data_IF_244869682832
#
_entry.id   IF_244869682832
#
_cell.length_a   1.000
_cell.length_b   1.000
_cell.length_c   1.000
_cell.angle_alpha   90.00
_cell.angle_beta   90.00
_cell.angle_gamma   90.00
#
_symmetry.space_group_name_H-M   'P 1'
#
loop_
_entity.id
_entity.type
_entity.pdbx_description
1 polymer ?
#
# COMPACT_ATOMS: atom_id res chain seq x y z
N UNK A 1 11.93 27.64 20.43
CA UNK A 1 12.76 26.01 20.00
C UNK A 1 13.69 26.41 20.69
N UNK A 2 14.61 25.45 21.86
CA UNK A 2 15.62 25.34 22.61
C UNK A 2 17.06 24.80 21.91
N UNK A 3 17.55 25.61 22.14
CA UNK A 3 19.22 25.48 21.54
C UNK A 3 19.60 23.89 21.65
N UNK A 4 19.22 23.44 22.81
CA UNK A 4 19.32 21.55 22.73
C UNK A 4 19.12 20.64 21.19
N UNK A 5 17.56 21.38 20.68
CA UNK A 5 16.86 20.81 19.89
C UNK A 5 17.39 21.17 18.31
N UNK A 6 18.52 22.29 18.49
CA UNK A 6 19.09 22.89 17.29
C UNK A 6 20.17 22.33 16.88
N UNK A 7 21.29 21.93 18.21
CA UNK A 7 22.50 21.60 18.38
C UNK A 7 22.33 20.32 18.24
N UNK A 8 20.93 18.96 18.77
CA UNK A 8 20.87 17.70 18.05
C UNK A 8 20.30 18.11 16.45
N UNK A 9 19.74 18.78 15.75
CA UNK A 9 19.44 18.83 14.29
C UNK A 9 20.32 19.09 13.70
N UNK A 10 21.62 19.78 14.28
CA UNK A 10 23.21 20.17 13.53
C UNK A 10 23.73 18.75 13.63
N UNK A 11 23.73 17.99 14.63
CA UNK A 11 24.74 16.78 14.66
C UNK A 11 23.98 15.54 14.04
N UNK A 12 22.89 15.22 14.11
CA UNK A 12 22.22 14.78 12.93
C UNK A 12 22.29 15.31 11.29
N UNK A 13 22.60 16.72 11.33
CA UNK A 13 22.92 17.18 9.83
C UNK A 13 24.50 16.62 9.45
N UNK A 14 25.58 16.90 10.35
CA UNK A 14 26.72 16.33 10.06
C UNK A 14 27.05 15.25 9.89
N UNK A 15 26.11 14.18 11.02
CA UNK A 15 26.44 12.66 10.91
C UNK A 15 25.93 12.17 9.55
N UNK A 16 24.18 12.46 8.94
CA UNK A 16 23.68 11.93 7.75
C UNK A 16 24.83 12.46 6.53
N UNK A 17 25.30 13.72 6.83
CA UNK A 17 26.11 14.38 5.53
C UNK A 17 25.01 14.98 4.48
N UNK A 18 25.27 16.10 3.57
CA UNK A 18 24.39 17.13 3.16
C UNK A 18 24.71 16.47 1.68
N UNK A 19 23.19 16.55 0.86
CA UNK A 19 22.59 15.94 -0.36
C UNK A 19 22.33 14.77 -0.61
N UNK A 20 22.05 14.22 -1.18
CA UNK A 20 21.61 13.09 -2.06
C UNK A 20 22.66 12.29 -2.47
N UNK A 21 23.22 11.12 -2.49
CA UNK A 21 23.99 10.22 -3.41
C UNK A 21 23.10 9.68 -4.55
N UNK A 22 24.16 10.12 -5.79
CA UNK A 22 23.67 9.86 -6.78
C UNK A 22 23.67 8.05 -7.26
N UNK A 23 22.79 7.68 -7.56
CA UNK A 23 22.47 5.84 -7.32
C UNK A 23 23.02 5.78 -9.04
N UNK A 24 24.05 4.73 -9.42
CA UNK A 24 24.61 4.55 -10.91
C UNK A 24 23.36 3.70 -11.06
N UNK A 25 23.46 3.72 -12.59
CA UNK A 25 22.88 2.28 -13.27
C UNK A 25 22.99 1.20 -12.39
N UNK A 26 24.56 1.19 -12.66
CA UNK A 26 25.13 -0.09 -12.19
C UNK A 26 24.48 -0.81 -10.77
N UNK A 27 24.45 0.06 -9.80
CA UNK A 27 24.02 0.04 -8.63
C UNK A 27 22.29 -0.49 -8.56
N UNK A 28 21.50 0.43 -9.35
CA UNK A 28 20.01 -0.28 -9.39
C UNK A 28 19.87 -1.24 -10.43
N UNK A 29 21.01 -1.47 -11.43
CA UNK A 29 21.02 -3.09 -12.00
C UNK A 29 20.87 -3.68 -10.90
N UNK A 30 21.86 -3.98 -9.99
CA UNK A 30 22.19 -5.00 -8.74
C UNK A 30 20.53 -5.09 -7.74
N UNK A 31 19.99 -3.79 -7.60
CA UNK A 31 18.54 -3.59 -7.19
C UNK A 31 17.53 -4.07 -8.03
N UNK A 32 17.61 -4.08 -8.90
CA UNK A 32 16.41 -4.52 -10.41
C UNK A 32 16.95 -6.64 -10.00
N UNK A 33 17.86 -6.93 -9.97
CA UNK A 33 18.10 -8.22 -10.18
C UNK A 33 17.59 -8.75 -8.59
N UNK A 34 18.43 -7.90 -7.55
CA UNK A 34 17.65 -8.45 -6.20
C UNK A 34 15.66 -8.33 -6.24
N UNK A 35 15.29 -7.58 -6.63
CA UNK A 35 13.90 -7.34 -7.21
C UNK A 35 13.16 -8.41 -8.02
N UNK A 36 13.79 -8.88 -8.68
CA UNK A 36 12.94 -10.12 -9.69
C UNK A 36 13.30 -11.19 -8.89
N UNK A 37 14.77 -11.39 -8.25
CA UNK A 37 14.58 -12.65 -7.83
C UNK A 37 13.73 -13.00 -6.53
N UNK A 38 13.70 -11.83 -5.77
CA UNK A 38 12.21 -11.23 -4.37
C UNK A 38 10.96 -12.21 -5.27
N UNK A 39 10.26 -11.35 -6.56
CA UNK A 39 9.08 -11.43 -7.02
C UNK A 39 9.15 -12.77 -7.67
N UNK A 40 9.93 -13.39 -8.13
CA UNK A 40 10.13 -14.49 -8.86
C UNK A 40 10.19 -16.01 -7.24
N UNK A 41 10.66 -15.42 -6.60
CA UNK A 41 10.39 -16.50 -4.99
C UNK A 41 9.10 -16.35 -4.60
N UNK A 42 8.27 -15.33 -4.71
CA UNK A 42 7.04 -15.28 -3.98
C UNK A 42 5.83 -15.66 -5.10
N UNK A 43 5.92 -15.96 -6.20
CA UNK A 43 5.54 -15.90 -7.27
C UNK A 43 5.86 -17.73 -7.36
N UNK A 44 6.55 -17.66 -6.97
CA UNK A 44 6.80 -19.85 -7.24
C UNK A 44 6.09 -20.40 -5.44
N UNK A 45 6.48 -19.53 -4.70
CA UNK A 45 5.46 -19.90 -3.42
C UNK A 45 4.05 -19.61 -3.26
N UNK A 46 3.75 -18.56 -3.89
CA UNK A 46 2.12 -18.73 -4.43
C UNK A 46 1.58 -19.82 -5.07
N UNK A 47 2.36 -19.85 -5.94
CA UNK A 47 1.97 -20.80 -7.07
C UNK A 47 1.68 -22.35 -6.37
N UNK A 48 2.77 -22.52 -5.82
CA UNK A 48 2.92 -24.00 -4.61
C UNK A 48 1.52 -24.29 -3.52
N UNK A 49 1.64 -22.93 -2.99
CA UNK A 49 0.23 -23.05 -2.01
C UNK A 49 -0.53 -23.32 -3.06
N UNK A 50 -1.05 -22.89 -4.11
CA UNK A 50 -2.41 -22.85 -5.12
C UNK A 50 -2.59 -24.02 -5.73
N UNK A 51 -1.48 -24.61 -5.66
CA UNK A 51 -1.27 -26.15 -6.67
C UNK A 51 -1.67 -27.31 -5.48
N UNK A 52 -0.84 -27.04 -3.96
CA UNK A 52 -1.10 -28.10 -2.95
C UNK A 52 -1.34 -27.13 -1.65
N UNK A 53 -2.66 -27.17 -1.82
CA UNK A 53 -4.12 -26.47 -0.39
C UNK A 53 -3.14 -27.10 0.75
N UNK A 54 -3.10 -28.68 0.81
CA UNK A 54 -3.66 -29.44 1.49
C UNK A 54 -1.91 -29.80 2.14
N UNK A 55 -1.13 -29.06 1.86
CA UNK A 55 0.46 -29.55 2.10
C UNK A 55 1.46 -28.05 2.70
N UNK A 56 0.41 -27.81 4.09
CA UNK A 56 0.95 -26.43 4.41
C UNK A 56 2.01 -26.61 5.50
N UNK A 57 2.11 -27.85 5.56
CA UNK A 57 3.61 -28.32 6.96
C UNK A 57 4.65 -27.91 6.62
N UNK A 58 5.65 -27.39 7.29
CA UNK A 58 6.89 -26.50 7.43
C UNK A 58 7.04 -25.64 5.90
N UNK A 59 6.24 -24.84 5.46
CA UNK A 59 6.37 -23.98 4.56
C UNK A 59 6.95 -23.01 4.58
N UNK A 60 7.22 -22.36 5.74
CA UNK A 60 8.28 -21.28 5.77
C UNK A 60 9.50 -21.46 5.70
N UNK A 61 9.98 -23.07 5.26
CA UNK A 61 11.31 -22.86 4.88
C UNK A 61 11.46 -23.19 3.25
N UNK A 62 10.19 -23.55 2.71
CA UNK A 62 9.54 -24.17 1.89
C UNK A 62 10.96 -23.73 0.35
N UNK A 63 11.60 -24.24 -0.47
CA UNK A 63 12.25 -23.92 -1.54
C UNK A 63 11.88 -22.51 -2.06
N UNK A 64 10.78 -21.80 -2.33
CA UNK A 64 10.40 -20.73 -2.48
C UNK A 64 10.35 -19.71 -1.85
N UNK A 65 10.38 -20.30 -0.66
CA UNK A 65 10.34 -19.27 0.34
C UNK A 65 11.82 -18.92 0.75
N UNK A 66 12.87 -19.76 0.24
CA UNK A 66 14.45 -19.35 0.74
C UNK A 66 14.71 -18.64 -1.01
N UNK A 67 13.88 -18.82 -1.13
CA UNK A 67 14.72 -17.94 -2.92
C UNK A 67 13.94 -16.51 -2.58
N UNK A 68 12.69 -16.18 -1.87
CA UNK A 68 12.23 -15.12 -1.55
C UNK A 68 13.12 -14.49 -0.57
N UNK A 69 13.57 -15.02 0.49
CA UNK A 69 14.51 -14.78 1.37
C UNK A 69 15.54 -14.63 0.80
N UNK A 70 16.30 -14.84 -0.07
CA UNK A 70 17.78 -14.68 -1.21
C UNK A 70 17.80 -13.35 -1.42
N UNK A 71 16.54 -13.17 -2.23
CA UNK A 71 16.25 -11.79 -2.33
C UNK A 71 16.03 -10.85 -2.09
N UNK A 72 15.28 -10.52 -0.73
CA UNK A 72 15.07 -9.95 0.32
C UNK A 72 16.62 -9.33 1.13
N UNK A 73 16.97 -10.43 1.02
CA UNK A 73 18.75 -10.80 2.22
C UNK A 73 19.51 -9.84 1.12
N UNK A 74 20.02 -10.33 -0.48
CA UNK A 74 20.51 -9.43 -1.77
C UNK A 74 20.39 -8.02 -1.31
N UNK A 75 18.75 -7.69 -0.75
CA UNK A 75 18.38 -6.37 -0.65
C UNK A 75 19.19 -5.60 0.19
N UNK A 76 19.57 -6.66 1.79
CA UNK A 76 19.88 -5.77 2.89
C UNK A 76 21.31 -5.98 2.69
N UNK A 77 21.94 -6.50 1.91
CA UNK A 77 23.38 -6.60 1.51
C UNK A 77 23.81 -5.63 0.53
N UNK A 78 22.78 -5.16 -0.36
CA UNK A 78 23.02 -4.01 -0.91
C UNK A 78 22.80 -2.49 -0.39
N UNK A 79 21.72 -2.50 0.63
CA UNK A 79 21.74 -1.73 1.51
C UNK A 79 22.58 -1.27 2.86
N UNK A 80 23.29 -2.41 2.96
CA UNK A 80 24.70 -2.45 3.86
C UNK A 80 25.90 -1.96 3.31
N UNK A 81 26.26 -2.46 1.74
CA UNK A 81 27.49 -1.92 1.21
C UNK A 81 27.44 -0.55 0.24
N UNK A 82 25.98 -0.14 -0.34
CA UNK A 82 26.20 1.28 -0.20
C UNK A 82 26.10 1.93 1.51
N UNK A 83 25.81 1.78 2.37
CA UNK A 83 26.02 2.63 3.39
C UNK A 83 26.91 2.46 4.05
N UNK A 84 27.97 1.48 3.51
CA UNK A 84 29.64 1.18 4.09
C UNK A 84 30.42 2.19 3.33
N UNK A 85 29.78 2.04 1.57
CA UNK A 85 30.58 3.02 1.01
C UNK A 85 30.51 4.72 0.57
N UNK A 86 29.45 4.73 1.13
CA UNK A 86 28.53 6.02 1.00
C UNK A 86 28.41 7.33 2.12
N UNK A 87 28.12 6.37 3.23
CA UNK A 87 27.57 6.85 4.44
C UNK A 87 26.04 6.64 4.92
N UNK A 88 25.75 6.73 5.74
CA UNK A 88 24.40 6.96 6.10
C UNK A 88 23.33 7.79 5.35
N UNK A 89 24.05 8.52 4.74
CA UNK A 89 23.08 9.51 3.50
C UNK A 89 22.86 8.34 2.70
N UNK A 90 23.36 7.11 2.14
CA UNK A 90 23.06 6.32 0.95
C UNK A 90 21.44 5.74 0.97
N UNK A 91 21.29 5.56 2.65
CA UNK A 91 19.81 5.03 2.83
C UNK A 91 18.85 6.10 2.74
N UNK A 92 19.07 7.07 3.21
CA UNK A 92 18.51 8.64 2.51
C UNK A 92 17.94 8.34 1.33
N UNK A 93 18.80 8.39 0.14
CA UNK A 93 18.91 8.83 -0.85
C UNK A 93 17.72 7.62 -1.70
N UNK A 94 18.37 6.36 -1.05
CA UNK A 94 16.79 5.47 -1.66
C UNK A 94 16.27 4.98 -0.42
N UNK A 95 15.53 6.03 -0.04
CA UNK A 95 14.62 5.79 1.38
C UNK A 95 13.23 5.05 1.28
N UNK A 96 12.86 4.72 0.03
CA UNK A 96 12.12 4.30 -0.33
C UNK A 96 12.37 2.55 -0.34
N UNK A 97 13.28 1.79 -0.79
CA UNK A 97 14.06 0.39 -0.47
C UNK A 97 14.41 0.32 1.08
N UNK A 98 14.86 1.60 1.64
CA UNK A 98 14.96 1.04 3.43
C UNK A 98 13.89 1.06 3.98
N UNK A 99 12.64 2.06 3.95
CA UNK A 99 11.72 1.95 4.30
C UNK A 99 10.40 0.49 4.26
N UNK A 100 10.38 -0.05 2.93
CA UNK A 100 10.22 -0.75 2.13
C UNK A 100 11.14 -2.52 2.74
N UNK A 101 12.22 -2.31 3.22
CA UNK A 101 13.09 -3.27 3.84
C UNK A 101 12.70 -3.40 5.41
N UNK A 102 12.84 -1.87 5.86
CA UNK A 102 12.28 -1.98 7.75
C UNK A 102 10.82 -2.57 7.60
N UNK A 103 9.84 -2.47 6.79
CA UNK A 103 8.42 -3.55 6.79
C UNK A 103 8.79 -4.72 6.40
N UNK A 104 9.54 -5.36 5.65
CA UNK A 104 9.57 -6.80 5.87
C UNK A 104 10.45 -7.09 7.00
N UNK A 105 11.43 -6.59 7.49
CA UNK A 105 12.16 -6.77 8.91
C UNK A 105 11.37 -6.60 10.03
N UNK A 106 10.05 -6.35 10.28
CA UNK A 106 8.96 -6.16 10.79
C UNK A 106 7.85 -7.05 10.50
N UNK A 107 7.77 -7.62 9.54
CA UNK A 107 6.46 -8.49 8.91
C UNK A 107 6.59 -9.78 9.45
N UNK A 108 8.01 -10.26 8.87
CA UNK A 108 8.46 -11.88 9.71
C UNK A 108 8.04 -12.02 11.15
N UNK A 109 8.74 -11.28 11.65
CA UNK A 109 8.25 -11.12 13.44
C UNK A 109 7.26 -10.92 13.91
N UNK A 110 6.26 -10.35 12.87
CA UNK A 110 4.72 -10.02 13.08
C UNK A 110 3.82 -11.55 12.94
N UNK A 111 4.58 -11.67 11.65
CA UNK A 111 3.31 -12.98 10.84
C UNK A 111 3.44 -14.27 11.83
N UNK A 112 5.14 -14.52 12.50
CA UNK A 112 5.41 -15.55 13.20
C UNK A 112 4.74 -15.34 14.92
N UNK A 113 4.93 -14.46 15.51
CA UNK A 113 3.89 -14.03 16.52
C UNK A 113 2.26 -14.05 16.02
N UNK A 114 1.60 -13.80 14.96
CA UNK A 114 0.52 -13.79 14.76
C UNK A 114 -0.26 -15.17 14.59
N UNK A 115 0.64 -15.90 14.16
CA UNK A 115 0.29 -17.46 14.32
C UNK A 115 0.43 -18.13 15.50
N UNK A 116 1.36 -17.53 16.22
CA UNK A 116 1.01 -18.31 17.76
C UNK A 116 -0.47 -18.02 18.49
N UNK A 117 -0.64 -16.69 17.79
CA UNK A 117 -2.04 -16.04 18.91
C UNK A 117 -3.13 -16.15 18.13
N UNK A 118 -3.25 -16.20 17.02
CA UNK A 118 -4.77 -16.51 15.95
C UNK A 118 -4.53 -17.78 15.06
N UNK A 119 -3.91 -18.33 15.35
CA UNK A 119 -3.20 -19.54 13.88
C UNK A 119 -3.00 -19.28 12.96
N UNK A 120 -2.68 -20.07 12.05
CA UNK A 120 -2.60 -19.83 10.36
C UNK A 120 -3.72 -19.48 9.88
N UNK A 121 -3.56 -18.40 9.36
CA UNK A 121 -4.68 -17.94 7.88
C UNK A 121 -4.90 -19.41 7.18
N UNK A 122 -5.71 -19.08 6.33
CA UNK A 122 -6.09 -20.10 5.16
C UNK A 122 -6.78 -19.28 3.87
N UNK A 123 -6.74 -19.59 2.68
CA UNK A 123 -7.88 -19.11 1.14
C UNK A 123 -7.27 -17.54 1.34
N UNK A 124 -8.70 -17.08 1.45
CA UNK A 124 -8.59 -15.15 1.34
C UNK A 124 -7.77 -14.39 2.17
N UNK A 125 -8.37 -15.29 3.85
CA UNK A 125 -7.46 -14.97 5.14
C UNK A 125 -5.69 -14.22 5.27
N UNK A 126 -5.32 -15.58 4.41
CA UNK A 126 -3.70 -15.47 4.57
C UNK A 126 -3.31 -14.45 3.10
N UNK A 127 -3.95 -13.81 2.21
CA UNK A 127 -3.91 -12.57 1.31
C UNK A 127 -4.00 -11.03 2.03
N UNK A 128 -4.68 -11.09 3.27
CA UNK A 128 -5.40 -9.60 3.53
C UNK A 128 -4.66 -9.69 4.86
N UNK A 129 -4.49 -11.00 6.13
CA UNK A 129 -4.54 -10.78 7.53
C UNK A 129 -3.09 -9.44 7.63
N UNK A 130 -3.32 -8.61 8.72
CA UNK A 130 -2.57 -7.87 9.18
C UNK A 130 -0.77 -7.77 8.96
N UNK A 131 -0.29 -8.85 9.34
CA UNK A 131 1.32 -9.27 8.57
C UNK A 131 1.61 -9.22 7.72
N UNK A 132 0.73 -10.30 6.73
CA UNK A 132 0.66 -10.23 5.42
C UNK A 132 1.12 -9.24 4.68
N UNK A 133 0.02 -8.23 5.07
CA UNK A 133 -0.43 -6.89 4.37
C UNK A 133 0.98 -6.02 4.83
N UNK A 134 1.81 -5.90 5.95
CA UNK A 134 3.28 -5.32 6.29
C UNK A 134 4.31 -5.67 5.22
N UNK A 135 3.90 -7.64 5.30
CA UNK A 135 5.26 -7.53 4.45
C UNK A 135 4.73 -7.32 2.88
N UNK A 136 3.51 -7.28 2.12
CA UNK A 136 3.00 -6.73 0.71
C UNK A 136 3.80 -5.22 0.90
N UNK A 137 3.61 -4.47 1.60
CA UNK A 137 3.91 -3.00 1.84
C UNK A 137 5.23 -3.09 2.01
N UNK A 138 5.75 -3.97 2.02
CA UNK A 138 7.17 -3.40 2.55
C UNK A 138 7.65 -4.07 0.82
N UNK A 139 7.20 -5.24 0.25
CA UNK A 139 8.08 -5.47 -0.52
C UNK A 139 7.50 -4.60 -2.01
N UNK A 140 6.21 -4.06 -2.13
CA UNK A 140 5.73 -2.81 -2.44
C UNK A 140 6.38 -1.79 -2.96
N UNK A 141 6.87 -1.19 -1.40
CA UNK A 141 8.14 -0.19 -1.52
C UNK A 141 8.84 -0.62 -2.20
N UNK A 142 9.88 -1.81 -2.10
CA UNK A 142 11.03 -2.17 -2.17
C UNK A 142 11.08 -2.47 -3.97
N UNK A 143 9.85 -2.80 -4.71
CA UNK A 143 9.80 -2.79 -5.44
C UNK A 143 9.45 -1.80 -6.51
N UNK A 144 8.87 -1.16 -5.78
CA UNK A 144 8.74 0.28 -6.64
C UNK A 144 9.98 1.29 -6.52
N UNK A 145 10.89 1.24 -5.63
CA UNK A 145 12.06 1.86 -5.77
C UNK A 145 12.67 1.88 -7.01
N UNK A 146 13.06 1.77 -7.44
CA UNK A 146 14.34 1.39 -9.14
C UNK A 146 13.60 2.89 -9.86
N UNK A 147 11.86 2.45 -9.57
CA UNK A 147 11.63 3.49 -10.66
C UNK A 147 11.65 5.39 -9.44
N UNK A 148 11.31 4.92 -8.20
CA UNK A 148 11.57 6.51 -7.83
C UNK A 148 12.86 7.31 -7.41
N UNK A 149 13.79 5.86 -7.55
CA UNK A 149 15.17 6.46 -7.52
C UNK A 149 15.66 7.29 -9.24
N UNK A 150 14.84 7.07 -10.12
CA UNK A 150 14.92 7.00 -11.64
C UNK A 150 14.11 8.20 -11.61
N UNK A 151 12.68 8.12 -10.64
CA UNK A 151 11.87 9.99 -11.38
C UNK A 151 12.63 10.99 -10.61
N UNK A 152 13.75 10.76 -9.84
CA UNK A 152 14.08 12.03 -9.47
C UNK A 152 15.18 12.96 -10.31
N UNK A 153 15.57 11.85 -11.48
CA UNK A 153 16.81 12.17 -12.71
C UNK A 153 16.05 12.95 -13.32
N UNK A 154 16.69 14.91 -13.47
CA UNK A 154 16.10 15.13 -14.95
C UNK A 154 16.37 15.11 -15.94
N UNK A 155 15.44 14.05 -16.48
CA UNK A 155 15.26 13.18 -18.20
C UNK A 155 14.31 12.53 -17.97
N UNK A 156 14.02 13.15 -19.49
CA UNK A 156 12.30 12.45 -20.06
C UNK A 156 12.66 11.34 -20.90
N UNK A 157 13.75 10.64 -21.14
CA UNK A 157 14.25 10.00 -22.28
C UNK A 157 15.07 9.38 -21.42
N UNK A 158 14.91 7.55 -21.28
CA UNK A 158 15.39 6.83 -20.77
C UNK A 158 16.22 6.14 -21.89
N UNK A 159 17.31 5.66 -21.61
CA UNK A 159 18.37 5.09 -22.20
C UNK A 159 17.60 3.67 -22.20
N UNK A 160 18.39 2.42 -22.84
CA UNK A 160 18.10 1.05 -22.80
C UNK A 160 18.04 0.50 -21.36
N UNK A 161 19.55 0.62 -20.74
CA UNK A 161 19.29 -0.02 -19.17
C UNK A 161 18.20 0.85 -17.89
N UNK A 162 18.21 1.75 -18.30
CA UNK A 162 16.94 2.92 -17.11
C UNK A 162 15.55 2.79 -17.76
N UNK A 163 15.38 2.12 -18.86
CA UNK A 163 14.02 1.66 -19.08
C UNK A 163 14.00 0.50 -19.07
N UNK A 164 14.98 -0.45 -18.60
CA UNK A 164 14.93 -2.20 -17.92
C UNK A 164 14.55 -1.97 -17.07
N UNK A 165 15.52 -1.30 -15.96
CA UNK A 165 15.30 -1.00 -14.43
C UNK A 165 13.50 0.01 -14.61
N UNK A 166 12.99 0.64 -15.17
CA UNK A 166 12.03 0.83 -14.36
C UNK A 166 10.79 0.39 -15.01
N UNK A 167 10.88 -0.71 -16.18
CA UNK A 167 9.48 -1.37 -16.85
C UNK A 167 9.89 -3.01 -15.92
N UNK A 168 10.61 -3.17 -15.30
CA UNK A 168 11.10 -4.24 -14.34
C UNK A 168 10.23 -3.55 -13.33
N UNK A 169 10.91 -2.82 -12.46
CA UNK A 169 10.03 -2.07 -11.53
C UNK A 169 8.33 -2.84 -11.55
N UNK A 170 8.30 -1.15 -12.48
CA UNK A 170 6.59 -1.69 -12.80
C UNK A 170 5.92 -2.84 -13.20
N UNK A 171 6.37 -4.03 -13.53
CA UNK A 171 6.39 -5.87 -13.88
C UNK A 171 6.11 -6.12 -12.42
N UNK A 172 7.37 -5.97 -11.60
CA UNK A 172 6.84 -6.80 -10.07
C UNK A 172 6.16 -6.05 -9.31
N UNK A 173 5.71 -4.41 -9.39
CA UNK A 173 5.21 -3.93 -8.50
C UNK A 173 3.37 -4.43 -8.78
N UNK A 174 3.26 -4.12 -10.44
CA UNK A 174 1.70 -4.86 -10.70
C UNK A 174 1.92 -6.29 -10.28
N UNK A 175 2.72 -7.04 -10.45
CA UNK A 175 2.96 -8.99 -10.09
C UNK A 175 2.68 -8.99 -8.56
N UNK A 176 3.09 -8.42 -7.62
CA UNK A 176 3.49 -8.56 -6.09
C UNK A 176 2.07 -7.72 -5.78
N UNK A 177 1.20 -6.59 -6.30
CA UNK A 177 0.18 -6.07 -5.97
C UNK A 177 -0.98 -7.37 -6.48
N UNK A 178 -1.00 -7.41 -7.79
CA UNK A 178 -1.92 -8.83 -7.87
C UNK A 178 -2.09 -10.39 -7.14
N UNK A 179 -0.72 -10.70 -6.67
CA UNK A 179 -1.03 -11.72 -6.05
C UNK A 179 -1.55 -11.42 -4.29
N UNK A 180 -1.16 -10.08 -3.95
CA UNK A 180 -1.54 -10.15 -2.88
C UNK A 180 -3.35 -9.66 -2.51
N UNK A 181 -3.48 -9.07 -3.93
CA UNK A 181 -5.15 -8.94 -4.24
C UNK A 181 -5.67 -9.96 -5.31
N UNK A 182 -5.70 -11.12 -5.26
CA UNK A 182 -5.43 -12.64 -5.73
C UNK A 182 -7.42 -12.56 -5.92
N UNK A 183 -8.08 -12.25 -5.16
CA UNK A 183 -9.94 -11.60 -5.25
C UNK A 183 -9.99 -10.96 -6.17
N UNK A 184 -9.41 -9.86 -6.28
CA UNK A 184 -9.98 -8.45 -7.22
C UNK A 184 -9.21 -8.97 -8.24
N UNK A 185 -8.52 -9.94 -8.87
CA UNK A 185 -7.80 -9.82 -10.29
C UNK A 185 -7.51 -11.00 -11.00
N UNK A 186 -7.81 -10.88 -12.57
CA UNK A 186 -7.51 -12.27 -13.43
C UNK A 186 -6.29 -12.96 -13.19
N UNK A 187 -5.53 -12.59 -12.88
CA UNK A 187 -3.97 -13.02 -12.79
C UNK A 187 -3.88 -14.04 -11.60
N UNK A 188 -4.33 -14.17 -10.59
CA UNK A 188 -4.13 -14.92 -9.57
C UNK A 188 -5.03 -16.04 -9.68
N UNK A 189 -6.56 -15.40 -9.85
CA UNK A 189 -8.15 -15.92 -9.72
C UNK A 189 -7.95 -15.97 -11.45
N UNK A 190 -8.07 -17.34 -12.29
CA UNK A 190 -8.20 -17.28 -13.52
C UNK A 190 -9.26 -16.49 -14.14
N UNK A 191 -10.22 -16.36 -15.09
CA UNK A 191 -11.01 -15.92 -15.89
C UNK A 191 -12.34 -16.21 -15.06
N UNK A 192 -12.59 -15.45 -13.86
CA UNK A 192 -14.35 -16.05 -13.92
C UNK A 192 -15.51 -15.62 -14.91
N UNK A 193 -14.87 -14.93 -15.82
CA UNK A 193 -16.34 -14.91 -16.77
C UNK A 193 -16.60 -15.46 -17.83
N UNK A 194 -15.57 -17.24 -17.73
CA UNK A 194 -15.80 -18.72 -18.12
C UNK A 194 -17.10 -19.31 -17.34
N UNK A 195 -17.78 -19.95 -18.01
CA UNK A 195 -19.17 -21.41 -17.53
C UNK A 195 -18.21 -22.29 -16.84
N UNK A 196 -18.57 -22.33 -15.50
CA UNK A 196 -17.86 -23.66 -14.62
C UNK A 196 -16.85 -23.19 -14.15
N UNK A 197 -16.39 -21.92 -14.15
CA UNK A 197 -14.56 -21.80 -13.66
C UNK A 197 -14.87 -21.48 -11.81
N UNK A 198 -13.85 -22.47 -11.25
CA UNK A 198 -13.60 -22.51 -10.02
C UNK A 198 -11.94 -21.09 -9.52
N UNK A 199 -12.40 -20.53 -8.56
CA UNK A 199 -11.66 -19.65 -8.41
C UNK A 199 -10.77 -20.58 -7.37
N UNK A 200 -9.45 -20.59 -7.63
CA UNK A 200 -8.28 -21.31 -6.41
C UNK A 200 -8.31 -20.51 -5.03
N UNK A 201 -8.61 -19.06 -5.17
CA UNK A 201 -8.33 -18.37 -4.08
C UNK A 201 -9.47 -18.59 -3.24
N UNK A 202 -10.53 -18.83 -3.55
CA UNK A 202 -11.99 -18.89 -2.97
C UNK A 202 -12.75 -19.81 -3.47
N UNK A 203 -12.77 -21.01 -2.11
CA UNK A 203 -13.23 -22.31 -2.43
C UNK A 203 -15.20 -22.19 -2.54
N UNK A 204 -15.73 -23.15 -2.50
CA UNK A 204 -17.25 -23.45 -2.99
C UNK A 204 -17.85 -22.71 -2.46
N UNK A 205 -17.05 -22.36 -1.27
CA UNK A 205 -18.45 -21.98 -0.37
C UNK A 205 -18.83 -20.94 -0.44
N UNK A 206 -20.28 -20.60 -0.51
CA UNK A 206 -20.91 -19.09 -1.08
C UNK A 206 -20.57 -18.08 0.95
N UNK A 207 -20.00 -18.34 2.02
CA UNK A 207 -19.51 -17.31 2.73
C UNK A 207 -18.01 -16.98 2.18
N UNK A 208 -17.38 -17.97 1.85
CA UNK A 208 -15.92 -16.79 0.79
C UNK A 208 -16.00 -16.17 -0.11
N UNK A 209 -17.06 -16.70 -1.21
CA UNK A 209 -17.84 -15.66 -2.32
C UNK A 209 -18.58 -14.09 -1.11
N UNK A 210 -18.89 -14.06 -0.34
CA UNK A 210 -19.27 -12.96 0.36
C UNK A 210 -18.51 -12.18 1.43
N UNK A 211 -17.54 -12.87 1.63
CA UNK A 211 -16.16 -12.42 2.04
C UNK A 211 -15.35 -11.57 1.05
N UNK A 212 -15.16 -12.46 0.01
CA UNK A 212 -14.38 -11.80 -1.44
C UNK A 212 -15.15 -10.16 -1.82
N UNK A 213 -16.79 -10.63 -2.18
CA UNK A 213 -17.45 -9.57 -2.41
C UNK A 213 -17.45 -8.38 -1.35
N UNK A 214 -17.36 -8.68 -0.03
CA UNK A 214 -17.24 -7.75 1.05
C UNK A 214 -16.05 -6.85 1.56
N UNK A 215 -15.13 -7.68 0.72
CA UNK A 215 -13.32 -6.85 0.39
C UNK A 215 -13.57 -6.47 -0.61
N UNK A 216 -13.74 -6.66 -1.81
CA UNK A 216 -13.92 -5.86 -3.26
C UNK A 216 -14.93 -4.44 -2.97
N UNK A 217 -16.16 -4.35 -2.10
CA UNK A 217 -16.59 -3.70 -1.69
C UNK A 217 -15.94 -2.30 -1.10
N UNK A 218 -14.90 -2.83 -0.03
CA UNK A 218 -14.15 -2.31 0.95
C UNK A 218 -13.07 -1.08 0.44
N UNK A 219 -12.58 -2.41 -0.43
CA UNK A 219 -11.09 -1.58 -1.62
C UNK A 219 -11.84 -0.43 -2.83
N UNK A 220 -13.30 -1.11 -2.94
CA UNK A 220 -13.78 -0.17 -4.41
C UNK A 220 -14.04 1.25 -3.35
N UNK A 221 -14.87 1.26 -2.14
CA UNK A 221 -15.39 2.36 -1.88
C UNK A 221 -14.29 3.05 -1.22
N UNK A 222 -12.87 2.57 -0.88
CA UNK A 222 -11.75 3.88 -0.13
C UNK A 222 -11.07 4.02 -1.18
N UNK A 223 -11.01 3.38 -2.62
CA UNK A 223 -10.54 3.99 -3.52
C UNK A 223 -11.14 5.26 -4.52
N UNK A 224 -12.21 5.02 -4.22
CA UNK A 224 -13.45 6.36 -5.22
C UNK A 224 -13.40 7.26 -4.07
N UNK A 225 -13.73 6.91 -2.55
CA UNK A 225 -14.09 8.08 -1.65
C UNK A 225 -12.43 8.83 -1.78
N UNK A 226 -11.66 8.52 -1.86
CA UNK A 226 -10.05 8.92 -1.45
C UNK A 226 -9.26 9.58 -2.48
N UNK A 227 -10.14 9.02 -3.59
CA UNK A 227 -9.65 9.41 -4.84
C UNK A 227 -10.33 11.24 -5.15
N UNK A 228 -11.77 11.21 -4.62
CA UNK A 228 -12.19 12.30 -4.82
C UNK A 228 -12.06 13.54 -3.89
N UNK A 229 -11.87 12.88 -2.84
CA UNK A 229 -11.48 14.02 -1.74
C UNK A 229 -10.51 14.42 -1.39
N UNK A 230 -9.04 13.78 -2.50
CA UNK A 230 -7.84 13.87 -2.51
C UNK A 230 -7.53 14.74 -3.39
N UNK A 231 -8.38 14.78 -4.61
CA UNK A 231 -8.35 15.99 -5.69
C UNK A 231 -8.73 16.94 -5.29
N UNK A 232 -9.79 17.15 -4.40
CA UNK A 232 -10.20 18.88 -3.64
C UNK A 232 -9.02 19.19 -2.86
N UNK A 233 -8.94 18.37 -1.87
CA UNK A 233 -8.13 18.88 -0.35
C UNK A 233 -6.42 19.10 -0.79
N UNK A 234 -5.69 18.78 -1.92
CA UNK A 234 -4.39 19.03 -2.28
C UNK A 234 -4.55 20.18 -2.63
N UNK A 235 -5.53 20.64 -3.46
CA UNK A 235 -5.82 22.07 -4.17
C UNK A 235 -6.92 23.07 -3.53
N UNK A 236 -7.61 22.92 -2.84
CA UNK A 236 -8.71 23.52 -2.21
C UNK A 236 -8.36 23.72 -0.57
N UNK A 237 -8.52 24.46 0.21
CA UNK A 237 -8.54 24.81 1.56
C UNK A 237 -10.23 24.59 1.53
N UNK A 238 -11.28 23.76 1.80
CA UNK A 238 -12.43 23.81 2.51
C UNK A 238 -12.93 24.65 3.55
N UNK A 239 -13.98 25.16 3.42
CA UNK A 239 -14.44 25.71 4.96
C UNK A 239 -14.29 24.62 6.16
N UNK A 240 -14.24 25.15 7.20
CA UNK A 240 -14.26 23.91 8.14
C UNK A 240 -15.21 23.09 8.46
N UNK A 241 -15.63 22.30 8.60
CA UNK A 241 -16.62 21.20 8.77
C UNK A 241 -17.30 20.74 7.35
N UNK A 242 -16.95 21.56 6.27
CA UNK A 242 -17.67 20.87 5.16
C UNK A 242 -16.71 19.90 4.43
N UNK A 243 -15.63 19.65 5.05
CA UNK A 243 -14.94 18.35 4.36
C UNK A 243 -15.81 16.68 5.36
N UNK A 244 -16.02 17.03 6.72
CA UNK A 244 -16.45 16.39 7.62
C UNK A 244 -18.27 16.05 7.32
N UNK A 245 -18.68 17.16 6.97
CA UNK A 245 -20.45 16.71 6.27
C UNK A 245 -20.15 16.45 5.15
N UNK A 246 -19.26 16.68 3.84
CA UNK A 246 -19.16 15.81 3.24
C UNK A 246 -19.37 14.70 2.72
N UNK A 247 -18.26 13.84 4.02
CA UNK A 247 -17.75 12.19 4.15
C UNK A 247 -19.08 12.07 4.16
N UNK A 248 -19.66 12.21 5.37
CA UNK A 248 -20.68 11.62 5.75
C UNK A 248 -21.90 11.48 5.41
N UNK A 249 -22.28 12.73 4.05
CA UNK A 249 -23.42 12.82 3.33
C UNK A 249 -22.97 11.80 2.68
N UNK A 250 -22.09 11.22 2.02
CA UNK A 250 -21.95 10.16 1.47
C UNK A 250 -22.10 8.52 1.04
N UNK A 251 -22.26 8.49 3.04
CA UNK A 251 -22.65 6.93 3.70
C UNK A 251 -24.29 7.54 3.84
N UNK A 252 -24.99 8.90 4.44
CA UNK A 252 -26.08 9.61 4.82
C UNK A 252 -27.57 9.15 4.20
N UNK A 253 -27.90 9.13 2.90
CA UNK A 253 -28.80 8.68 2.18
C UNK A 253 -29.06 7.30 2.82
N UNK A 254 -28.04 6.64 2.89
CA UNK A 254 -28.61 4.63 2.97
C UNK A 254 -29.76 4.77 3.75
N UNK A 255 -29.71 5.61 4.90
CA UNK A 255 -30.59 5.49 6.07
C UNK A 255 -31.94 5.50 5.17
N UNK A 256 -32.47 6.41 4.76
CA UNK A 256 -33.80 6.92 3.76
C UNK A 256 -33.79 5.31 2.87
N UNK A 257 -33.30 4.71 1.87
CA UNK A 257 -33.25 3.76 1.04
C UNK A 257 -33.11 2.37 1.59
N UNK A 258 -32.48 2.26 2.64
CA UNK A 258 -32.09 0.67 3.65
C UNK A 258 -32.88 0.55 4.86
N UNK A 259 -32.82 -0.77 5.78
CA UNK A 259 -33.41 -0.32 6.79
C UNK A 259 -32.31 0.35 7.44
N UNK A 260 -32.73 1.06 8.51
CA UNK A 260 -31.78 1.89 9.26
C UNK A 260 -30.83 0.72 10.51
N UNK A 261 -31.56 -0.25 11.30
CA UNK A 261 -30.99 -0.74 11.84
C UNK A 261 -29.62 -1.78 11.02
N UNK A 262 -30.31 -2.56 9.94
CA UNK A 262 -28.79 -2.49 9.44
C UNK A 262 -27.59 -1.21 8.80
N UNK A 263 -28.09 -1.00 8.34
CA UNK A 263 -27.03 0.38 7.82
C UNK A 263 -26.26 1.06 8.78
N UNK A 264 -26.96 1.31 9.70
CA UNK A 264 -26.63 2.16 10.68
C UNK A 264 -24.90 1.82 11.01
N UNK A 265 -24.25 1.07 11.31
CA UNK A 265 -22.67 0.84 11.60
C UNK A 265 -22.05 1.47 10.61
N UNK A 266 -22.22 0.97 8.76
CA UNK A 266 -21.10 2.03 8.00
C UNK A 266 -21.88 3.39 8.12
N UNK A 267 -22.49 4.03 8.28
CA UNK A 267 -23.05 5.28 8.11
C UNK A 267 -22.22 6.16 9.54
N UNK A 268 -22.36 5.80 10.56
CA UNK A 268 -21.36 5.71 12.13
C UNK A 268 -20.10 5.81 11.50
N UNK A 269 -19.48 4.22 10.84
CA UNK A 269 -18.21 4.65 10.04
C UNK A 269 -18.06 5.90 8.98
N UNK A 270 -18.91 6.40 8.19
CA UNK A 270 -18.82 7.81 7.65
C UNK A 270 -18.79 8.63 8.01
N UNK A 271 -19.52 9.15 9.56
CA UNK A 271 -19.49 10.09 9.81
C UNK A 271 -17.82 9.77 10.87
N UNK A 272 -17.23 8.83 11.59
CA UNK A 272 -16.27 8.79 12.07
C UNK A 272 -14.69 9.35 10.44
N UNK A 273 -14.81 8.88 10.07
CA UNK A 273 -13.84 8.90 8.79
C UNK A 273 -14.12 10.39 8.30
N UNK A 274 -15.22 11.15 8.20
CA UNK A 274 -15.27 12.47 7.94
C UNK A 274 -14.70 13.30 9.08
N UNK A 275 -14.88 13.42 10.63
CA UNK A 275 -14.24 13.86 11.44
C UNK A 275 -12.79 13.65 11.65
N UNK A 276 -12.07 12.24 11.36
CA UNK A 276 -11.01 12.35 11.04
C UNK A 276 -9.98 12.98 9.86
N UNK A 277 -11.09 12.75 8.98
CA UNK A 277 -10.38 13.78 7.88
C UNK A 277 -10.75 15.30 7.90
N UNK A 278 -11.74 15.55 8.34
CA UNK A 278 -11.17 16.90 8.81
C UNK A 278 -10.32 17.58 9.72
N UNK A 279 -9.94 16.82 11.01
CA UNK A 279 -9.19 16.74 11.63
C UNK A 279 -7.91 16.69 11.06
N UNK A 280 -7.06 16.13 9.94
CA UNK A 280 -5.97 15.93 9.11
C UNK A 280 -6.41 17.50 8.53
N UNK A 281 -7.04 17.58 7.91
CA UNK A 281 -7.04 18.85 6.93
C UNK A 281 -6.57 20.24 7.84
N UNK A 282 -6.87 20.28 9.14
CA UNK A 282 -6.77 21.03 10.17
C UNK A 282 -5.43 21.16 10.66
N UNK A 283 -4.72 19.63 10.86
CA UNK A 283 -3.60 19.52 11.30
C UNK A 283 -2.06 19.62 10.21
N UNK A 284 -2.38 18.95 8.95
CA UNK A 284 -1.67 19.37 7.84
C UNK A 284 -1.64 19.93 6.61
N UNK A 285 -3.10 20.30 6.66
CA UNK A 285 -3.79 21.19 5.75
C UNK A 285 -2.95 22.60 5.60
N UNK A 286 -2.01 22.79 5.46
CA UNK A 286 -1.29 24.27 5.13
C UNK A 286 -0.36 24.74 4.22
N UNK A 287 -1.04 25.59 3.20
CA UNK A 287 -2.20 26.16 3.06
C UNK A 287 -2.94 24.77 2.59
N UNK A 288 -2.85 23.54 1.94
CA UNK A 288 -4.00 22.95 1.40
C UNK A 288 -3.20 21.42 1.68
N UNK A 289 -3.15 20.51 2.06
CA UNK A 289 -2.53 19.11 1.49
C UNK A 289 -1.13 18.62 0.89
N UNK A 290 -0.34 18.95 1.35
CA UNK A 290 0.94 18.39 0.18
C UNK A 290 0.53 16.72 0.78
N UNK A 291 1.66 16.23 -0.08
CA UNK A 291 1.79 15.18 -0.63
C UNK A 291 1.86 13.88 0.59
N UNK A 292 2.56 14.14 1.69
CA UNK A 292 2.16 13.17 2.57
C UNK A 292 1.34 13.44 3.53
N UNK A 293 0.81 14.45 3.26
CA UNK A 293 -0.32 14.67 4.50
C UNK A 293 -1.47 14.27 3.64
N UNK A 294 -1.66 14.42 2.17
CA UNK A 294 -3.00 13.78 1.13
C UNK A 294 -2.35 12.30 1.65
N UNK A 295 -1.04 11.56 1.77
CA UNK A 295 -1.22 10.08 2.02
C UNK A 295 -1.61 9.33 2.94
N UNK A 296 -0.99 10.46 4.10
CA UNK A 296 -1.44 9.92 5.16
C UNK A 296 -3.34 10.15 5.34
N UNK A 297 -4.03 11.53 5.13
CA UNK A 297 -4.80 11.48 5.36
C UNK A 297 -5.99 10.24 4.46
N UNK A 298 -4.92 10.22 3.21
CA UNK A 298 -6.12 8.88 2.52
C UNK A 298 -5.89 7.73 3.11
N UNK A 299 -4.96 7.37 3.85
CA UNK A 299 -4.61 6.29 4.63
C UNK A 299 -5.99 6.35 5.70
N UNK A 300 -5.82 7.35 6.72
CA UNK A 300 -6.97 7.59 7.66
C UNK A 300 -8.42 7.45 7.21
N UNK A 301 -8.90 7.57 6.40
CA UNK A 301 -10.03 8.24 5.99
C UNK A 301 -10.91 6.80 6.24
N UNK A 302 -10.22 5.61 5.09
CA UNK A 302 -10.97 4.42 4.93
C UNK A 302 -10.85 3.41 5.84
N UNK A 303 -9.31 3.82 6.71
CA UNK A 303 -9.29 2.89 7.94
C UNK A 303 -10.30 2.69 9.11
N UNK A 304 -11.12 4.31 9.24
CA UNK A 304 -11.61 4.77 10.57
C UNK A 304 -12.76 4.10 10.07
N UNK A 305 -13.25 4.85 8.76
CA UNK A 305 -14.36 4.16 8.38
C UNK A 305 -15.00 2.98 8.47
N UNK A 306 -13.88 1.87 8.05
CA UNK A 306 -14.41 0.35 8.25
C UNK A 306 -13.85 -0.17 9.66
N UNK A 307 -12.74 0.82 10.05
CA UNK A 307 -12.79 0.09 11.92
C UNK A 307 -13.87 0.57 12.27
N UNK A 308 -14.97 2.08 12.36
CA UNK A 308 -15.68 2.35 13.18
C UNK A 308 -16.81 1.37 12.79
N UNK A 309 -17.24 1.15 12.25
CA UNK A 309 -18.23 0.00 10.98
C UNK A 309 -18.14 -1.08 11.70
N UNK A 310 -17.13 -1.89 11.76
CA UNK A 310 -16.77 -3.82 12.25
C UNK A 310 -16.76 -3.18 13.23
N UNK A 311 -16.39 -2.17 14.53
CA UNK A 311 -15.94 -2.56 16.26
C UNK A 311 -17.57 -2.15 16.40
N UNK A 312 -19.04 -1.47 15.68
CA UNK A 312 -20.10 -1.68 15.74
C UNK A 312 -20.92 -2.66 15.84
N UNK A 313 -20.37 -3.42 14.56
CA UNK A 313 -20.72 -4.51 14.08
C UNK A 313 -20.31 -5.66 15.21
N UNK A 314 -19.41 -5.57 15.53
CA UNK A 314 -19.02 -6.66 16.61
C UNK A 314 -19.12 -6.55 17.86
N UNK A 315 -19.76 -5.06 18.65
CA UNK A 315 -20.46 -4.58 19.89
C UNK A 315 -22.03 -5.18 19.61
N UNK A 316 -22.56 -5.08 18.24
CA UNK A 316 -24.14 -6.16 18.53
C UNK A 316 -23.74 -7.67 17.90
N UNK A 317 -22.81 -8.51 18.11
CA UNK A 317 -22.42 -9.78 17.76
C UNK A 317 -22.97 -10.02 16.28
N UNK A 318 -22.76 -9.29 15.77
CA UNK A 318 -23.74 -8.80 14.14
C UNK A 318 -21.81 -9.07 13.10
N UNK A 319 -20.81 -9.75 13.83
CA UNK A 319 -19.47 -9.53 12.97
C UNK A 319 -19.55 -10.80 12.90
N UNK A 320 -19.68 -11.39 11.79
CA UNK A 320 -19.13 -12.65 11.02
C UNK A 320 -17.56 -13.12 10.61
N UNK A 321 -16.91 -11.98 10.56
CA UNK A 321 -15.40 -12.19 10.27
C UNK A 321 -14.57 -12.31 11.52
N UNK A 322 -13.42 -12.64 10.94
CA UNK A 322 -12.21 -13.56 11.99
C UNK A 322 -11.68 -12.12 11.68
N UNK A 323 -10.70 -12.10 13.13
CA UNK A 323 -9.76 -11.09 13.34
C UNK A 323 -8.69 -11.02 11.88
N UNK A 324 -8.22 -11.76 11.47
CA UNK A 324 -7.24 -11.07 9.95
C UNK A 324 -8.51 -10.72 8.81
N UNK A 325 -9.71 -11.02 9.02
CA UNK A 325 -10.23 -10.56 7.89
C UNK A 325 -10.27 -8.99 8.14
N UNK A 326 -11.12 -8.58 9.50
CA UNK A 326 -11.45 -7.57 9.54
C UNK A 326 -10.81 -6.40 9.84
N UNK A 327 -9.57 -6.78 10.43
CA UNK A 327 -8.42 -6.63 10.98
C UNK A 327 -7.31 -5.78 9.67
N UNK A 328 -7.49 -6.88 8.92
CA UNK A 328 -6.90 -6.41 7.20
C UNK A 328 -8.01 -6.31 6.24
N UNK A 329 -8.53 -5.82 6.42
CA UNK A 329 -9.95 -4.95 5.57
C UNK A 329 -9.49 -3.74 6.22
N UNK A 330 -9.46 -3.10 7.01
CA UNK A 330 -9.07 -1.54 7.69
C UNK A 330 -7.94 -1.42 7.43
N UNK A 331 -6.71 -2.26 7.22
CA UNK A 331 -5.32 -2.29 6.73
C UNK A 331 -5.01 -1.77 5.16
N UNK A 332 -5.42 -2.93 4.38
CA UNK A 332 -5.95 -2.96 2.81
C UNK A 332 -6.61 -1.84 2.61
N UNK A 333 -7.65 -1.35 3.29
CA UNK A 333 -8.23 0.10 3.06
C UNK A 333 -7.77 1.20 3.08
N UNK A 334 -6.78 1.55 4.04
CA UNK A 334 -5.83 2.44 4.40
C UNK A 334 -5.02 2.26 3.09
N UNK A 335 -4.11 1.61 2.72
CA UNK A 335 -2.87 1.10 1.96
C UNK A 335 -3.26 1.40 0.31
N UNK A 336 -4.48 0.88 0.46
CA UNK A 336 -5.00 1.46 -1.04
C UNK A 336 -5.35 3.11 -1.08
N UNK A 337 -6.01 3.60 -0.27
CA UNK A 337 -6.07 4.95 0.17
C UNK A 337 -5.32 5.98 -0.11
N UNK A 338 -4.02 5.36 0.87
CA UNK A 338 -2.41 5.77 0.73
C UNK A 338 -2.26 6.18 -0.51
N UNK A 339 -2.03 4.76 -1.61
CA UNK A 339 -1.53 5.07 -2.93
C UNK A 339 -2.51 5.71 -3.63
N UNK A 340 -3.86 5.35 -3.70
CA UNK A 340 -4.43 6.44 -4.55
C UNK A 340 -4.17 8.15 -4.01
N UNK A 341 -4.17 8.40 -2.76
CA UNK A 341 -4.00 9.95 -2.49
C UNK A 341 -2.39 10.21 -3.19
N UNK A 342 -1.38 9.60 -2.64
CA UNK A 342 -0.35 9.50 -3.01
C UNK A 342 0.12 10.16 -4.57
N UNK A 343 -0.35 9.12 -5.49
CA UNK A 343 -0.25 9.34 -6.80
C UNK A 343 -1.52 10.55 -7.43
N UNK A 344 -2.39 11.00 -6.66
CA UNK A 344 -3.13 12.09 -7.21
C UNK A 344 -2.42 13.15 -7.20
N UNK A 345 -2.01 12.83 -5.80
CA UNK A 345 -0.97 14.10 -5.34
C UNK A 345 0.09 14.41 -6.04
N UNK A 346 0.39 13.45 -6.95
CA UNK A 346 1.79 14.03 -7.71
C UNK A 346 1.61 15.08 -8.28
N UNK A 347 2.96 16.02 -8.47
CA UNK A 347 2.97 17.10 -8.99
C UNK A 347 3.10 16.77 -10.52
N UNK A 348 1.94 17.25 -11.00
CA UNK A 348 1.81 17.49 -12.46
C UNK A 348 2.94 18.14 -13.31
N UNK A 349 3.84 17.77 -13.93
CA UNK A 349 5.27 18.27 -14.50
C UNK A 349 4.74 19.87 -15.17
N UNK A 350 4.48 20.28 -14.12
CA UNK A 350 4.35 22.05 -14.82
C UNK A 350 5.77 22.72 -15.31
N UNK A 351 6.65 22.45 -15.55
CA UNK A 351 7.00 23.14 -15.82
C UNK A 351 6.79 24.13 -17.11
N UNK A 352 7.42 25.14 -17.55
CA UNK A 352 6.82 26.22 -18.60
C UNK A 352 7.59 25.72 -19.48
N UNK A 353 7.58 24.43 -20.11
CA UNK A 353 8.28 23.37 -21.35
C UNK A 353 7.04 22.61 -21.68
N UNK A 354 5.86 22.63 -21.03
CA UNK A 354 4.70 22.05 -21.31
C UNK A 354 3.23 22.39 -20.88
N UNK A 355 2.52 22.21 -22.11
CA UNK A 355 0.80 23.14 -22.15
C UNK A 355 0.21 21.82 -21.97
N UNK A 356 -0.52 21.56 -21.16
CA UNK A 356 -1.76 20.89 -21.17
C UNK A 356 -2.76 20.73 -22.14
N UNK A 357 -2.74 19.95 -22.64
CA UNK A 357 -3.79 20.06 -23.50
C UNK A 357 -5.23 19.13 -23.56
N UNK A 358 -6.44 18.98 -23.88
CA UNK A 358 -7.10 18.02 -24.26
C UNK A 358 -6.45 16.74 -24.64
N UNK A 359 -5.94 16.79 -25.40
CA UNK A 359 -5.11 15.61 -25.96
C UNK A 359 -3.93 15.45 -25.23
N UNK A 360 -3.72 15.88 -24.25
CA UNK A 360 -2.55 15.48 -23.53
C UNK A 360 -1.37 16.63 -23.25
N UNK A 361 -0.21 15.75 -22.41
CA UNK A 361 0.67 17.57 -22.70
C UNK A 361 1.61 17.91 -23.61
N UNK A 362 1.59 19.32 -24.09
CA UNK A 362 2.44 19.08 -25.54
C UNK A 362 3.43 19.98 -24.85
N UNK A 363 4.81 20.27 -25.48
CA UNK A 363 5.95 20.93 -25.27
C UNK A 363 4.92 22.62 -25.20
N UNK A 364 5.45 23.22 -24.82
CA UNK A 364 4.70 25.00 -24.44
C UNK A 364 5.66 25.60 -25.47
#
# INVERSE_FOLDING_TARGET
MSNASMLARERVRRFVGEGDVDVSDAALVVLMVCNVVTTVGLAGDIARHLQNPDDLEGDFLSSWHLVLYGGVTAVALWLGVGAWRHGPRFLRSVGTTTVGFGFLALGGPADAIWHEVFGTEANVEALVSPPHLLVFTGLALLLASPVVVLWRRPTTRLGLVPSLIALSSAVSVVLVTSLFTGFLTPLASGLSLQVGYQEPVVGESFLEYDQVRGLGIAVWTSAVLVAAFTVVLVRFKPMPGLVGLSVFLCGAPALAITDPAVIRPLVLGYAMAGLVTEAMTWLVGRPTLGRLGATATGFLLPSMLWASTFALLAQEGRLGWSQALWGGTILLSGMVGAAVAALVALPAPTGGAVVDSPIGPRPA
#
